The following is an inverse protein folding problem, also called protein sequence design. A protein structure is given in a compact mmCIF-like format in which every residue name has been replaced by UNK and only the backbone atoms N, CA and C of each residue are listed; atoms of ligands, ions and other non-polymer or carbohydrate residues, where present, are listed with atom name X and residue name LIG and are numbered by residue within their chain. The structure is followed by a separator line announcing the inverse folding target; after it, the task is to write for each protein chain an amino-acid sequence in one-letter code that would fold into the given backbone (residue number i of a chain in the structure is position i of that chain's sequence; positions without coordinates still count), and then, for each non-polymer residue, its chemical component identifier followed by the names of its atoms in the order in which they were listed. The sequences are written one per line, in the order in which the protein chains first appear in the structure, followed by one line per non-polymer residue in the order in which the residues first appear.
data_IF_268551038890
#
_entry.id   IF_268551038890
#
_cell.length_a   1.000
_cell.length_b   1.000
_cell.length_c   1.000
_cell.angle_alpha   90.00
_cell.angle_beta   90.00
_cell.angle_gamma   90.00
#
_symmetry.space_group_name_H-M   'P 1'
#
loop_
_entity.id
_entity.type
_entity.pdbx_description
1 polymer ?
#
# COMPACT_ATOMS: atom_id res chain seq x y z
N UNK A 1 14.91 8.85 0.91
CA UNK A 1 14.70 9.67 -0.03
C UNK A 1 14.70 9.01 -1.70
N UNK A 2 13.66 9.40 -1.86
CA UNK A 2 13.40 8.33 -3.80
C UNK A 2 14.40 8.98 -4.20
N UNK A 3 15.71 8.44 -5.00
CA UNK A 3 16.30 8.68 -5.82
C UNK A 3 16.29 8.29 -7.48
N UNK A 4 15.85 9.97 -7.82
CA UNK A 4 15.46 9.94 -9.36
C UNK A 4 16.31 9.05 -10.11
N UNK A 5 15.58 8.22 -11.18
CA UNK A 5 16.07 7.11 -11.52
C UNK A 5 17.18 7.90 -13.12
N UNK A 6 18.50 7.13 -13.12
CA UNK A 6 19.32 7.90 -13.93
C UNK A 6 19.18 8.12 -15.70
N UNK A 7 18.14 7.60 -15.93
CA UNK A 7 17.56 7.57 -17.38
C UNK A 7 16.02 8.51 -17.70
N UNK A 8 15.84 9.27 -16.78
CA UNK A 8 14.98 10.59 -17.20
C UNK A 8 15.60 11.43 -17.43
N UNK A 9 15.06 11.99 -18.95
CA UNK A 9 15.36 13.16 -19.78
C UNK A 9 16.08 13.85 -18.56
N UNK A 10 17.30 14.94 -19.05
CA UNK A 10 16.95 15.96 -18.36
C UNK A 10 15.98 16.63 -18.37
N UNK A 11 15.59 17.08 -16.73
CA UNK A 11 14.42 18.22 -16.80
C UNK A 11 14.39 19.19 -18.03
N UNK A 12 13.24 19.33 -18.88
CA UNK A 12 13.52 20.55 -19.29
C UNK A 12 13.53 21.50 -18.19
N UNK A 13 14.60 22.72 -18.17
CA UNK A 13 14.69 23.56 -17.44
C UNK A 13 13.96 24.30 -18.40
N UNK A 14 12.61 24.32 -18.39
CA UNK A 14 11.60 25.10 -18.95
C UNK A 14 11.92 26.38 -18.39
N UNK A 15 11.48 27.62 -18.78
CA UNK A 15 11.58 29.09 -18.04
C UNK A 15 10.97 28.76 -16.42
N UNK A 16 11.41 29.27 -15.45
CA UNK A 16 11.15 29.50 -14.61
C UNK A 16 9.56 30.11 -14.45
N UNK A 17 8.48 29.31 -13.95
CA UNK A 17 7.01 29.32 -14.23
C UNK A 17 6.70 30.87 -13.65
N UNK A 18 6.05 31.62 -14.47
CA UNK A 18 5.74 33.07 -14.16
C UNK A 18 5.67 33.39 -12.57
N UNK A 19 5.82 34.09 -12.04
CA UNK A 19 5.68 34.35 -10.49
C UNK A 19 4.04 33.85 -9.81
N UNK A 20 3.41 33.54 -11.06
CA UNK A 20 1.93 33.17 -11.22
C UNK A 20 1.29 32.11 -10.92
N UNK A 21 2.64 31.19 -11.33
CA UNK A 21 2.38 29.84 -11.71
C UNK A 21 3.49 29.00 -10.50
N UNK A 22 2.66 27.42 -9.60
CA UNK A 22 3.09 27.20 -9.10
C UNK A 22 2.93 25.77 -8.98
N UNK A 23 3.83 24.96 -9.10
CA UNK A 23 3.70 23.46 -9.13
C UNK A 23 3.73 23.02 -7.76
N UNK A 24 2.51 22.20 -6.85
CA UNK A 24 2.51 21.58 -6.17
C UNK A 24 2.52 20.00 -5.99
N UNK A 25 2.69 19.47 -4.41
CA UNK A 25 2.59 17.66 -4.78
C UNK A 25 1.44 17.81 -3.48
N UNK A 26 0.87 16.70 -3.79
CA UNK A 26 -0.32 16.19 -3.53
C UNK A 26 0.16 14.83 -2.97
N UNK A 27 -0.97 14.54 -1.79
CA UNK A 27 -1.09 13.25 -1.25
C UNK A 27 -2.17 12.52 -1.44
N UNK A 28 -2.64 12.24 -2.12
CA UNK A 28 -4.58 11.40 -2.42
C UNK A 28 -4.18 10.48 -2.03
N UNK A 29 -5.42 10.43 -0.69
CA UNK A 29 -5.77 8.66 -0.38
C UNK A 29 -6.91 8.39 -0.65
N UNK A 30 -7.57 8.83 -1.26
CA UNK A 30 -9.00 7.94 -1.96
C UNK A 30 -8.99 6.93 -2.67
N UNK A 31 -9.62 5.92 -2.43
CA UNK A 31 -10.55 5.01 -3.01
C UNK A 31 -11.37 5.23 -4.31
N UNK A 32 -11.30 4.71 -5.06
CA UNK A 32 -12.07 4.57 -6.24
C UNK A 32 -11.83 3.50 -7.49
N UNK A 33 -12.76 3.21 -8.02
CA UNK A 33 -13.19 1.95 -9.21
C UNK A 33 -13.85 2.94 -9.99
N UNK A 34 -13.10 1.98 -11.62
CA UNK A 34 -14.47 2.66 -12.62
C UNK A 34 -15.55 1.05 -12.96
N UNK A 35 -16.25 0.88 -12.88
CA UNK A 35 -17.57 0.24 -13.33
C UNK A 35 -17.91 0.28 -15.06
N UNK A 36 -17.40 -0.55 -15.50
CA UNK A 36 -17.52 -1.06 -16.78
C UNK A 36 -18.03 -2.22 -17.34
N UNK A 37 -18.63 -2.87 -16.58
CA UNK A 37 -19.48 -4.22 -16.78
C UNK A 37 -20.91 -3.73 -17.04
N UNK A 38 -22.04 -3.77 -17.84
CA UNK A 38 -23.54 -3.65 -18.00
C UNK A 38 -24.00 -4.21 -16.47
N UNK A 39 -23.55 -5.33 -16.64
CA UNK A 39 -24.22 -6.49 -15.22
C UNK A 39 -23.84 -5.98 -14.01
N UNK A 40 -22.82 -5.70 -14.10
CA UNK A 40 -22.63 -4.72 -12.26
C UNK A 40 -23.34 -3.66 -12.28
N UNK A 41 -23.34 -2.83 -13.26
CA UNK A 41 -23.51 -1.43 -13.46
C UNK A 41 -25.44 -1.61 -13.41
N UNK A 42 -25.55 -2.37 -13.64
CA UNK A 42 -27.73 -2.32 -13.75
C UNK A 42 -27.52 -3.03 -11.90
N UNK A 43 -26.62 -3.92 -11.68
CA UNK A 43 -27.17 -4.50 -10.42
C UNK A 43 -26.94 -3.67 -9.24
N UNK A 44 -25.74 -2.60 -9.18
CA UNK A 44 -25.49 -1.50 -8.33
C UNK A 44 -26.50 -0.27 -8.99
N UNK A 45 -27.27 0.05 -10.00
CA UNK A 45 -28.14 0.73 -10.26
C UNK A 45 -27.18 2.10 -10.57
N UNK A 46 -26.04 2.26 -11.09
CA UNK A 46 -25.36 3.13 -11.34
C UNK A 46 -25.28 3.88 -12.77
N UNK A 47 -25.09 5.23 -12.92
CA UNK A 47 -25.20 5.98 -13.70
C UNK A 47 -24.06 6.02 -14.48
N UNK A 48 -24.29 6.39 -15.60
CA UNK A 48 -22.84 6.38 -16.76
C UNK A 48 -22.51 7.83 -16.37
N UNK A 49 -21.35 8.31 -16.46
CA UNK A 49 -20.27 9.75 -15.77
C UNK A 49 -21.01 10.90 -16.67
N UNK A 50 -21.44 9.93 -17.79
CA UNK A 50 -22.45 11.68 -19.02
C UNK A 50 -22.90 10.51 -19.67
N UNK A 51 -24.04 11.17 -20.62
CA UNK A 51 -24.57 10.55 -21.78
C UNK A 51 -23.76 9.82 -22.87
N UNK A 52 -24.17 8.37 -23.29
CA UNK A 52 -23.20 7.71 -24.50
C UNK A 52 -21.98 7.27 -24.12
N UNK A 53 -21.44 7.29 -22.92
CA UNK A 53 -20.54 6.42 -21.93
C UNK A 53 -21.24 5.24 -21.16
N UNK A 54 -20.21 3.89 -21.51
CA UNK A 54 -20.72 2.96 -20.65
C UNK A 54 -19.94 2.31 -19.72
N UNK A 55 -19.64 3.69 -18.89
CA UNK A 55 -18.76 3.57 -17.43
C UNK A 55 -19.57 4.55 -16.44
N UNK A 56 -19.36 4.07 -15.19
CA UNK A 56 -19.54 4.63 -14.04
C UNK A 56 -18.36 4.81 -13.21
N UNK A 57 -18.23 5.71 -12.15
CA UNK A 57 -17.33 5.54 -11.10
C UNK A 57 -17.86 5.55 -9.69
N UNK A 58 -17.24 4.52 -9.02
CA UNK A 58 -17.38 4.67 -7.58
C UNK A 58 -16.40 4.88 -6.58
N UNK A 59 -17.01 5.94 -5.64
CA UNK A 59 -15.84 6.70 -5.17
C UNK A 59 -16.09 6.98 -3.67
N UNK A 60 -14.88 6.24 -2.81
CA UNK A 60 -15.69 6.49 -1.66
C UNK A 60 -16.26 7.69 -0.77
N UNK A 61 -16.65 8.38 0.27
CA UNK A 61 -16.49 9.70 0.91
C UNK A 61 -15.59 10.21 0.94
N UNK A 62 -14.64 9.69 1.75
CA UNK A 62 -13.55 10.32 2.67
C UNK A 62 -12.91 11.27 1.62
N UNK A 63 -12.82 12.49 1.30
CA UNK A 63 -12.41 13.48 0.61
C UNK A 63 -10.97 14.91 0.95
N UNK A 64 -10.59 14.55 2.26
CA UNK A 64 -9.50 15.13 2.90
C UNK A 64 -7.85 14.76 1.59
N UNK A 65 -7.60 15.68 0.78
CA UNK A 65 -6.33 15.69 -0.19
C UNK A 65 -5.63 16.60 0.77
N UNK A 66 -4.35 16.02 1.04
CA UNK A 66 -2.97 16.74 1.41
C UNK A 66 -2.21 17.49 0.48
N UNK A 67 -1.91 18.78 -0.20
CA UNK A 67 -0.94 19.60 -0.63
C UNK A 67 0.08 20.47 0.16
N UNK A 68 1.06 20.75 -0.80
CA UNK A 68 2.39 21.30 -0.26
C UNK A 68 1.72 22.98 -0.32
N UNK A 69 2.27 23.23 0.53
CA UNK A 69 1.73 24.72 0.82
C UNK A 69 2.19 25.80 0.01
N UNK A 70 1.18 26.29 -0.87
CA UNK A 70 1.64 27.68 -1.80
C UNK A 70 2.38 28.65 -1.52
N UNK A 71 3.69 28.90 -2.15
CA UNK A 71 4.27 29.93 -2.17
C UNK A 71 3.57 31.29 -2.89
N UNK A 72 3.08 31.35 -3.53
CA UNK A 72 2.26 32.84 -4.13
C UNK A 72 1.80 33.33 -3.30
N UNK A 73 1.83 34.57 -3.30
CA UNK A 73 1.74 36.07 -2.33
C UNK A 73 0.17 35.78 -2.48
N UNK A 74 -0.87 36.05 -0.97
CA UNK A 74 -1.92 36.50 -1.11
C UNK A 74 -2.71 35.25 -1.98
N UNK A 75 -2.24 33.85 -2.32
CA UNK A 75 -3.46 33.10 -2.90
C UNK A 75 -4.14 32.39 -1.76
N UNK A 76 -5.46 32.00 -1.77
CA UNK A 76 -6.16 31.75 -1.09
C UNK A 76 -6.52 30.24 -2.05
N UNK A 77 -6.80 28.93 -1.83
CA UNK A 77 -7.17 28.05 -2.42
C UNK A 77 -8.84 27.78 -1.88
N UNK A 78 -9.39 27.81 -3.42
CA UNK A 78 -10.53 27.79 -4.07
C UNK A 78 -11.13 26.48 -3.32
N UNK A 79 -10.72 25.85 -2.86
CA UNK A 79 -10.53 24.20 -2.51
C UNK A 79 -10.71 23.43 -1.71
N UNK A 80 -11.36 23.80 0.06
CA UNK A 80 -11.35 23.68 0.78
C UNK A 80 -11.06 22.37 1.23
N UNK A 81 -11.52 21.46 0.77
CA UNK A 81 -10.67 19.84 1.05
C UNK A 81 -9.12 19.66 0.62
N UNK A 82 -8.82 20.76 -0.10
CA UNK A 82 -7.16 20.35 0.01
C UNK A 82 -6.90 21.11 0.73
N UNK A 83 -6.10 20.38 2.17
CA UNK A 83 -5.28 20.61 2.98
C UNK A 83 -4.00 21.50 3.03
N UNK A 84 -3.43 22.46 3.28
CA UNK A 84 -2.22 22.39 2.86
C UNK A 84 -1.43 22.32 4.14
N UNK A 85 -0.03 21.04 4.07
CA UNK A 85 1.25 21.14 4.45
C UNK A 85 2.68 21.71 4.26
N UNK A 86 3.31 22.11 4.67
CA UNK A 86 4.67 22.69 4.82
C UNK A 86 5.39 21.47 4.14
N UNK A 87 5.29 20.55 4.74
CA UNK A 87 6.24 19.09 4.56
C UNK A 87 5.10 18.19 4.21
N UNK A 88 5.15 17.15 3.10
CA UNK A 88 4.15 16.36 2.68
C UNK A 88 4.89 14.76 2.88
N UNK A 89 6.55 14.89 2.81
CA UNK A 89 6.85 13.57 3.34
C UNK A 89 6.38 12.89 4.38
N UNK A 90 6.04 12.63 5.36
CA UNK A 90 5.38 12.25 6.49
C UNK A 90 4.23 11.55 5.69
N UNK A 91 3.54 12.65 5.30
CA UNK A 91 1.67 11.90 4.64
C UNK A 91 2.07 10.91 3.55
N UNK A 92 3.11 11.12 2.94
CA UNK A 92 3.32 10.18 1.86
C UNK A 92 3.72 8.86 2.20
N UNK A 93 4.78 9.20 3.42
CA UNK A 93 5.35 7.72 3.77
C UNK A 93 3.96 6.83 5.17
N UNK A 94 3.26 8.06 5.52
CA UNK A 94 2.07 7.27 6.59
C UNK A 94 1.09 7.16 5.44
N UNK A 95 0.63 7.22 4.09
CA UNK A 95 0.07 6.44 3.06
C UNK A 95 0.77 5.43 2.28
N UNK A 96 1.71 5.30 2.23
CA UNK A 96 2.72 4.36 1.54
C UNK A 96 2.88 3.34 2.50
N UNK A 97 3.64 3.41 3.83
CA UNK A 97 3.96 2.20 4.51
C UNK A 97 2.55 1.97 5.39
N UNK A 98 1.30 3.01 5.07
CA UNK A 98 -0.03 2.65 5.90
C UNK A 98 -0.96 2.06 5.41
N UNK A 99 -1.49 2.54 4.58
CA UNK A 99 -2.70 2.68 3.64
C UNK A 99 -2.11 1.67 2.16
N UNK A 100 -1.72 2.11 1.67
CA UNK A 100 -0.98 0.98 0.64
C UNK A 100 -0.60 -0.29 0.81
N UNK A 101 0.59 -0.58 2.22
CA UNK A 101 1.16 -1.35 2.83
C UNK A 101 -0.32 -2.41 3.44
N UNK A 102 -1.35 -1.94 4.26
CA UNK A 102 -2.56 -2.47 5.20
C UNK A 102 -3.20 -2.88 3.89
N UNK A 103 -3.37 -2.46 2.91
CA UNK A 103 -4.32 -2.88 1.88
C UNK A 103 -4.11 -3.79 0.81
N UNK A 104 -2.73 -3.95 0.70
CA UNK A 104 -1.37 -4.70 -0.18
C UNK A 104 -1.56 -6.35 1.03
N UNK A 105 -1.25 -6.31 2.48
CA UNK A 105 -1.39 -7.04 3.37
C UNK A 105 -2.75 -7.93 3.38
N UNK A 106 -3.51 -7.70 3.34
CA UNK A 106 -4.65 -7.78 3.33
C UNK A 106 -5.07 -8.17 2.34
N UNK A 107 -5.03 -8.21 0.97
CA UNK A 107 -5.53 -8.45 -0.42
C UNK A 107 -4.51 -9.72 -0.45
N UNK A 108 -3.18 -10.07 0.12
CA UNK A 108 -2.52 -10.62 -0.44
C UNK A 108 -2.98 -12.06 0.84
N UNK A 109 -3.19 -12.08 1.92
CA UNK A 109 -4.04 -12.48 3.09
C UNK A 109 -5.57 -13.03 2.55
N UNK A 110 -6.01 -12.60 1.90
CA UNK A 110 -7.56 -12.47 1.42
C UNK A 110 -7.47 -13.52 0.26
N UNK A 111 -6.47 -13.40 -0.92
CA UNK A 111 -6.63 -14.32 -1.52
C UNK A 111 -6.15 -15.87 -1.73
N UNK A 112 -4.93 -15.95 -0.52
CA UNK A 112 -4.68 -16.98 0.16
C UNK A 112 -6.06 -18.10 0.68
N UNK A 113 -7.11 -16.97 1.36
CA UNK A 113 -7.92 -17.78 2.07
C UNK A 113 -9.23 -17.58 0.51
N UNK A 114 -8.91 -17.33 -0.50
CA UNK A 114 -9.57 -17.56 -1.45
C UNK A 114 -11.04 -16.56 -1.66
N UNK A 115 -11.02 -15.84 -0.99
CA UNK A 115 -12.08 -14.47 -0.62
C UNK A 115 -11.82 -13.63 -2.36
N UNK A 116 -12.65 -13.05 -3.00
CA UNK A 116 -13.03 -12.82 -4.34
C UNK A 116 -12.89 -11.33 -3.80
N UNK A 117 -13.75 -10.20 -3.07
CA UNK A 117 -13.57 -9.22 -2.50
C UNK A 117 -13.37 -8.83 -1.21
N UNK A 118 -12.58 -7.52 -1.22
CA UNK A 118 -12.15 -6.90 0.17
C UNK A 118 -13.31 -7.13 1.64
N UNK A 119 -14.63 -6.91 0.88
CA UNK A 119 -15.85 -7.02 1.85
C UNK A 119 -15.80 -7.86 2.46
N UNK A 120 -15.42 -9.42 1.68
CA UNK A 120 -15.71 -10.42 2.72
C UNK A 120 -14.64 -10.60 3.89
N UNK A 121 -13.39 -9.87 3.65
CA UNK A 121 -12.49 -9.54 4.56
C UNK A 121 -13.09 -8.78 5.95
N UNK A 122 -14.15 -7.83 5.99
CA UNK A 122 -14.54 -7.54 7.35
C UNK A 122 -15.46 -8.78 8.11
N UNK A 123 -15.39 -9.43 7.79
CA UNK A 123 -16.50 -9.96 8.45
C UNK A 123 -15.58 -11.64 9.33
N UNK A 124 -14.13 -11.47 8.52
CA UNK A 124 -12.66 -12.31 9.23
C UNK A 124 -12.29 -11.57 9.84
N UNK A 125 -12.87 -11.86 11.33
CA UNK A 125 -11.89 -11.13 12.26
C UNK A 125 -10.55 -11.29 12.94
N UNK A 126 -10.21 -12.52 12.10
CA UNK A 126 -8.64 -12.50 12.24
C UNK A 126 -7.93 -11.85 11.58
N UNK A 127 -8.17 -12.05 10.36
CA UNK A 127 -7.45 -10.51 9.23
C UNK A 127 -7.38 -9.76 9.73
N UNK A 128 -8.65 -9.26 9.99
CA UNK A 128 -8.78 -7.45 10.35
C UNK A 128 -8.11 -7.52 12.06
N UNK A 129 -7.83 -8.44 12.77
CA UNK A 129 -6.77 -8.33 13.80
C UNK A 129 -5.13 -8.12 13.67
N UNK A 130 -5.22 -8.92 12.92
CA UNK A 130 -3.70 -8.93 11.63
C UNK A 130 -3.42 -7.83 11.38
N UNK A 131 -4.56 -7.10 10.09
CA UNK A 131 -4.33 -5.62 10.01
C UNK A 131 -3.91 -4.62 10.87
N UNK A 132 -4.96 -4.75 11.64
CA UNK A 132 -4.90 -3.34 12.77
C UNK A 132 -3.44 -3.67 13.17
N UNK A 133 -3.14 -5.13 13.99
CA UNK A 133 -2.00 -4.98 14.83
C UNK A 133 -0.66 -4.56 13.91
N UNK A 134 -0.69 -4.99 12.44
CA UNK A 134 0.09 -4.83 11.54
C UNK A 134 0.19 -3.18 11.51
N UNK A 135 -1.12 -2.29 11.68
CA UNK A 135 -1.03 -0.39 11.29
C UNK A 135 -0.70 -0.20 12.20
N UNK A 136 -1.06 -0.80 13.58
CA UNK A 136 -0.66 0.11 14.70
C UNK A 136 0.41 -0.40 15.37
N UNK A 137 0.68 -1.50 15.77
CA UNK A 137 2.20 -1.87 16.58
C UNK A 137 3.38 -1.63 15.61
N UNK A 138 3.21 -1.87 14.71
CA UNK A 138 4.45 -2.36 13.38
C UNK A 138 4.66 -0.89 12.58
N UNK A 139 3.75 -0.38 11.56
CA UNK A 139 3.66 0.31 11.02
C UNK A 139 3.75 1.75 11.78
N UNK A 140 2.60 2.17 12.03
CA UNK A 140 2.40 3.24 13.24
C UNK A 140 3.37 3.31 14.02
N UNK A 141 3.50 2.62 15.52
CA UNK A 141 4.84 2.90 15.76
C UNK A 141 5.73 3.30 15.47
N UNK A 142 6.51 2.72 14.27
CA UNK A 142 7.34 3.35 13.20
C UNK A 142 7.30 4.63 13.24
N UNK A 143 6.08 4.75 11.94
CA UNK A 143 5.86 5.90 11.93
C UNK A 143 5.71 7.51 12.34
N UNK A 144 5.42 7.07 14.33
CA UNK A 144 4.75 7.91 14.99
C UNK A 144 6.75 8.18 15.36
N UNK A 145 7.03 6.97 15.72
CA UNK A 145 8.52 7.20 16.44
C UNK A 145 9.50 8.36 15.81
N UNK A 146 9.65 8.26 14.00
CA UNK A 146 9.89 9.05 13.08
C UNK A 146 9.68 10.09 12.76
N UNK A 147 8.05 10.45 13.07
CA UNK A 147 7.78 12.39 13.11
C UNK A 147 7.06 12.70 13.97
N UNK A 148 6.62 12.07 15.44
CA UNK A 148 6.41 12.40 16.45
C UNK A 148 6.86 14.41 16.78
N UNK A 149 8.09 14.42 16.37
CA UNK A 149 8.86 15.84 16.42
C UNK A 149 8.14 16.90 15.37
N UNK A 150 7.33 16.39 14.66
CA UNK A 150 6.27 17.69 13.88
C UNK A 150 5.25 17.81 15.14
N UNK A 151 4.73 17.65 15.88
CA UNK A 151 3.54 17.87 16.47
C UNK A 151 2.53 17.57 15.91
N UNK A 152 2.61 16.91 14.51
CA UNK A 152 0.91 16.98 14.08
C UNK A 152 0.11 15.94 14.67
N UNK A 153 -0.93 16.18 14.94
CA UNK A 153 -1.82 15.06 15.09
C UNK A 153 -1.83 13.45 14.53
N UNK A 154 -1.96 13.44 13.53
CA UNK A 154 -1.41 11.36 12.59
C UNK A 154 -0.58 11.17 13.59
N UNK A 155 0.73 12.49 13.36
CA UNK A 155 1.49 11.25 14.43
C UNK A 155 2.07 10.96 16.03
N UNK A 156 0.58 11.10 16.56
CA UNK A 156 0.30 10.68 17.67
C UNK A 156 -0.54 9.32 17.82
N UNK A 157 -0.18 8.50 18.72
CA UNK A 157 -1.13 7.24 19.32
C UNK A 157 -2.35 6.77 18.83
N UNK A 158 -3.21 8.54 19.09
CA UNK A 158 -4.82 8.70 19.13
C UNK A 158 -4.81 8.92 17.78
N UNK A 159 -3.99 9.75 17.44
CA UNK A 159 -4.20 10.14 15.79
C UNK A 159 -4.00 9.41 15.12
N UNK A 160 -3.01 8.53 15.41
CA UNK A 160 -2.58 7.44 14.10
C UNK A 160 -3.90 6.25 14.21
N UNK A 161 -4.18 5.81 15.41
CA UNK A 161 -5.46 5.10 15.39
C UNK A 161 -6.44 5.22 15.06
N UNK A 162 -7.24 6.35 14.96
CA UNK A 162 -7.99 7.13 14.43
C UNK A 162 -7.93 6.71 12.62
N UNK A 163 -6.77 7.31 12.33
CA UNK A 163 -6.44 7.14 11.39
C UNK A 163 -6.33 5.68 10.94
N UNK A 164 -6.04 4.46 11.20
CA UNK A 164 -6.08 3.55 11.38
C UNK A 164 -6.99 2.64 10.92
N UNK A 165 -7.88 2.97 11.91
CA UNK A 165 -9.35 2.85 12.20
C UNK A 165 -10.42 2.74 11.14
N UNK A 166 -10.33 4.36 10.48
CA UNK A 166 -11.14 5.04 9.32
C UNK A 166 -11.04 3.99 7.80
N UNK A 167 -9.29 3.61 7.87
CA UNK A 167 -8.50 2.83 6.64
C UNK A 167 -9.52 1.77 6.84
N UNK A 168 -9.27 0.74 7.99
CA UNK A 168 -9.31 -0.47 7.65
C UNK A 168 -11.01 -0.66 7.41
N UNK A 169 -11.73 0.22 7.92
CA UNK A 169 -13.52 0.03 7.39
C UNK A 169 -13.18 1.00 6.17
N UNK A 170 -12.72 1.24 5.52
CA UNK A 170 -12.78 2.22 4.20
C UNK A 170 -12.40 1.07 3.22
N UNK A 171 -11.49 0.19 3.32
CA UNK A 171 -10.48 -1.28 2.48
C UNK A 171 -11.80 -1.92 2.77
N UNK A 172 -12.17 -1.74 2.85
CA UNK A 172 -13.89 -2.89 3.93
C UNK A 172 -14.83 -2.81 3.05
N UNK A 173 -14.95 -1.10 2.63
CA UNK A 173 -16.02 -0.82 2.03
C UNK A 173 -17.20 -1.77 1.01
N UNK A 174 -18.56 -2.02 1.20
CA UNK A 174 -19.56 -2.56 0.80
C UNK A 174 -19.81 -1.91 -0.79
N UNK A 175 -19.96 -0.67 -0.57
CA UNK A 175 -19.92 0.48 -1.60
C UNK A 175 -18.92 0.53 -2.50
N UNK A 176 -17.99 0.30 -2.13
CA UNK A 176 -16.59 0.21 -3.09
C UNK A 176 -16.40 -0.89 -3.51
N UNK A 177 -16.97 -2.47 -2.87
CA UNK A 177 -16.49 -3.19 -3.81
C UNK A 177 -15.08 -3.90 -4.19
N UNK A 178 -14.79 -3.34 -3.36
CA UNK A 178 -13.07 -3.69 -4.21
C UNK A 178 -12.46 -5.11 -4.38
N UNK A 179 -12.50 -5.56 -5.54
CA UNK A 179 -11.60 -7.08 -6.12
C UNK A 179 -10.65 -7.55 -5.17
N UNK A 180 -10.08 -8.88 -4.64
CA UNK A 180 -9.37 -9.41 -4.12
C UNK A 180 -7.81 -8.99 -5.45
N UNK A 181 -8.47 -9.46 -7.25
CA UNK A 181 -7.68 -9.42 -8.07
C UNK A 181 -7.15 -8.34 -8.47
N UNK A 182 -8.18 -6.93 -8.10
CA UNK A 182 -7.73 -5.85 -8.56
C UNK A 182 -6.44 -5.20 -7.14
N UNK A 183 -6.44 -5.79 -6.06
CA UNK A 183 -5.70 -5.45 -4.62
C UNK A 183 -4.47 -5.85 -4.85
N UNK A 184 -4.75 -7.20 -5.42
CA UNK A 184 -3.28 -7.89 -5.77
C UNK A 184 -2.58 -8.13 -6.67
N UNK A 185 -2.73 -7.31 -8.00
CA UNK A 185 -2.18 -6.94 -9.44
C UNK A 185 -0.98 -6.90 -9.08
N UNK A 186 0.24 -6.54 -10.13
CA UNK A 186 0.94 -5.80 -10.02
C UNK A 186 2.24 -6.22 -8.98
N UNK A 187 2.12 -7.58 -8.65
CA UNK A 187 2.44 -8.11 -7.21
C UNK A 187 4.06 -7.40 -7.14
N UNK A 188 4.84 -8.27 -7.98
CA UNK A 188 6.77 -7.22 -7.98
C UNK A 188 6.94 -6.08 -7.93
N UNK A 189 5.73 -4.75 -8.29
CA UNK A 189 5.75 -3.50 -7.85
C UNK A 189 5.80 -3.46 -6.53
N UNK A 190 4.84 -4.54 -6.19
CA UNK A 190 4.17 -4.39 -4.44
C UNK A 190 5.21 -4.46 -3.21
N UNK A 191 6.19 -5.74 -4.30
CA UNK A 191 7.03 -6.49 -3.15
C UNK A 191 8.70 -6.18 -3.46
N UNK A 192 8.76 -4.58 -4.31
CA UNK A 192 9.71 -3.81 -3.76
C UNK A 192 10.68 -3.65 -2.69
N UNK A 193 11.62 -3.69 -2.68
CA UNK A 193 12.51 -3.36 -1.47
C UNK A 193 11.95 -1.93 -0.37
N UNK A 194 11.86 -0.62 -1.22
CA UNK A 194 11.36 0.58 -0.47
C UNK A 194 9.63 0.25 -0.94
N UNK A 195 9.29 -0.04 -1.01
CA UNK A 195 7.78 -0.58 -1.68
C UNK A 195 7.16 -0.80 -0.04
N UNK A 196 5.64 -0.57 -0.05
CA UNK A 196 4.64 -0.85 0.96
C UNK A 196 4.90 -1.95 1.52
N UNK A 197 5.34 -3.14 0.84
CA UNK A 197 5.73 -3.86 2.21
C UNK A 197 7.13 -4.50 2.96
N UNK A 198 8.40 -4.47 1.95
CA UNK A 198 9.12 -4.63 2.42
C UNK A 198 10.12 -2.90 3.64
N UNK A 199 9.62 -1.60 2.42
CA UNK A 199 9.86 -0.70 2.95
C UNK A 199 9.00 -0.72 4.35
N UNK A 200 7.84 -0.63 4.59
CA UNK A 200 7.06 -1.19 5.66
C UNK A 200 8.05 -1.58 7.03
N UNK A 201 8.57 -2.97 6.32
CA UNK A 201 8.73 -4.49 7.23
C UNK A 201 10.66 -3.51 7.87
N UNK A 202 10.99 -2.64 6.72
CA UNK A 202 12.01 -2.66 7.06
C UNK A 202 12.28 -1.16 7.88
N UNK A 203 11.39 -0.63 7.77
CA UNK A 203 11.17 1.19 8.66
C UNK A 203 10.56 0.49 10.21
N UNK A 204 10.12 -1.13 10.44
CA UNK A 204 9.56 -1.26 12.05
C UNK A 204 11.32 -1.19 12.33
N UNK A 205 12.25 -2.24 11.68
CA UNK A 205 13.42 -2.96 11.96
C UNK A 205 13.96 -1.88 12.26
N UNK A 206 13.99 -0.94 11.66
CA UNK A 206 14.82 0.46 12.18
C UNK A 206 14.64 1.21 13.53
N UNK A 207 13.22 1.09 13.99
CA UNK A 207 12.42 1.56 15.18
C UNK A 207 12.87 0.75 16.12
N UNK A 208 13.69 -0.23 15.52
CA UNK A 208 13.29 -1.35 17.07
C UNK A 208 12.16 -2.50 17.01
N UNK A 209 11.28 -2.58 15.83
CA UNK A 209 10.03 -2.89 16.30
C UNK A 209 9.96 -3.75 15.02
N UNK A 210 9.57 -5.43 15.52
CA UNK A 210 9.62 -7.35 15.22
C UNK A 210 8.22 -7.11 14.26
N UNK A 211 8.58 -6.67 12.55
CA UNK A 211 7.22 -6.78 11.67
C UNK A 211 6.28 -8.36 11.40
N UNK A 212 5.97 -8.76 12.63
CA UNK A 212 5.39 -9.87 12.92
C UNK A 212 4.28 -10.23 11.76
N UNK A 213 2.99 -9.16 11.78
CA UNK A 213 2.07 -9.72 10.68
C UNK A 213 2.42 -8.63 9.77
N UNK A 214 3.70 -7.65 9.04
CA UNK A 214 3.69 -7.27 8.05
C UNK A 214 4.47 -8.48 7.41
N UNK A 215 5.62 -9.60 8.21
CA UNK A 215 5.68 -10.86 7.40
C UNK A 215 5.02 -11.66 7.03
N UNK A 216 3.92 -11.71 7.35
CA UNK A 216 2.45 -12.65 6.87
C UNK A 216 2.58 -12.42 5.46
N UNK A 217 1.82 -10.53 5.23
CA UNK A 217 1.82 -10.57 4.14
C UNK A 217 3.08 -9.87 3.14
N UNK A 218 3.94 -10.44 3.78
CA UNK A 218 5.47 -10.38 2.76
C UNK A 218 5.37 -11.50 2.22
N UNK A 219 5.11 -13.19 2.84
CA UNK A 219 4.97 -14.42 2.67
C UNK A 219 3.85 -14.90 1.81
N UNK A 220 2.65 -13.93 1.99
CA UNK A 220 1.44 -14.25 0.77
C UNK A 220 1.64 -13.41 -0.17
N UNK A 221 2.01 -12.27 -0.21
CA UNK A 221 2.54 -11.46 -1.63
C UNK A 221 3.81 -12.41 -2.25
N UNK A 222 4.26 -13.05 -1.61
CA UNK A 222 5.69 -14.08 -2.22
C UNK A 222 4.84 -15.12 -2.83
N UNK A 223 3.71 -15.85 -2.07
CA UNK A 223 2.80 -16.78 -2.50
C UNK A 223 2.15 -16.41 -4.07
N UNK A 224 1.81 -15.34 -3.72
CA UNK A 224 0.52 -14.85 -5.07
C UNK A 224 1.37 -14.37 -6.12
N UNK A 225 2.68 -14.04 -6.06
CA UNK A 225 4.15 -13.59 -7.11
C UNK A 225 4.10 -15.29 -7.80
N UNK A 226 4.56 -16.22 -6.80
CA UNK A 226 4.51 -17.78 -7.78
C UNK A 226 3.45 -18.46 -8.37
N UNK A 227 2.07 -18.25 -7.65
CA UNK A 227 1.01 -18.32 -8.06
C UNK A 227 0.61 -17.81 -9.80
N UNK A 228 1.47 -16.99 -10.14
CA UNK A 228 0.96 -16.49 -11.77
C UNK A 228 2.29 -16.24 -11.88
N UNK A 229 3.30 -16.48 -12.11
CA UNK A 229 5.00 -16.77 -12.46
C UNK A 229 5.09 -15.49 -13.77
N UNK A 230 4.62 -16.33 -14.91
CA UNK A 230 4.41 -15.33 -16.22
C UNK A 230 4.15 -14.15 -16.14
N UNK A 231 2.87 -14.22 -15.69
CA UNK A 231 2.09 -12.86 -15.42
C UNK A 231 3.15 -11.67 -14.78
N UNK A 232 3.83 -12.33 -14.12
CA UNK A 232 4.66 -11.19 -12.94
C UNK A 232 5.98 -11.52 -13.32
N UNK A 233 6.51 -11.99 -14.62
CA UNK A 233 7.85 -11.88 -15.34
C UNK A 233 8.67 -12.60 -14.27
N UNK A 234 8.32 -13.48 -13.85
CA UNK A 234 9.31 -14.26 -12.76
C UNK A 234 9.93 -15.05 -13.54
N UNK A 235 11.51 -15.15 -13.82
CA UNK A 235 12.43 -15.85 -14.29
C UNK A 235 12.01 -17.16 -13.72
N UNK A 236 12.48 -18.50 -14.95
CA UNK A 236 12.14 -19.85 -14.49
C UNK A 236 13.02 -20.42 -13.41
N UNK A 237 13.80 -19.72 -13.14
CA UNK A 237 14.82 -20.21 -12.20
C UNK A 237 14.44 -20.37 -10.90
N UNK A 238 13.40 -19.11 -10.64
CA UNK A 238 13.19 -18.47 -9.52
C UNK A 238 11.22 -18.97 -9.36
N UNK A 239 10.95 -20.00 -9.98
CA UNK A 239 9.62 -20.55 -10.48
C UNK A 239 9.44 -21.97 -9.45
N UNK A 240 9.81 -21.87 -8.42
CA UNK A 240 10.00 -22.36 -7.34
C UNK A 240 8.62 -23.13 -6.73
N UNK A 241 7.37 -23.02 -7.43
CA UNK A 241 6.15 -23.70 -6.84
C UNK A 241 5.83 -23.07 -5.72
N UNK A 242 5.40 -24.15 -4.64
CA UNK A 242 4.41 -24.23 -3.35
C UNK A 242 5.40 -23.29 -2.58
N UNK A 243 4.84 -21.92 -2.46
CA UNK A 243 5.42 -21.35 -0.79
C UNK A 243 6.16 -21.57 -0.18
N UNK A 244 5.11 -22.52 0.58
CA UNK A 244 5.38 -24.13 1.85
C UNK A 244 6.83 -24.42 1.78
N UNK A 245 7.57 -24.81 0.87
CA UNK A 245 8.90 -25.12 0.61
C UNK A 245 9.88 -24.65 0.30
N UNK A 246 9.18 -23.30 0.11
CA UNK A 246 10.88 -21.80 0.14
C UNK A 246 11.76 -22.74 1.75
N UNK A 247 13.34 -22.16 1.22
CA UNK A 247 13.85 -22.12 2.30
C UNK A 247 14.70 -20.97 2.69
N UNK A 248 15.36 -20.39 3.19
CA UNK A 248 15.70 -18.67 3.45
C UNK A 248 16.40 -18.68 2.00
N UNK A 249 17.49 -19.42 1.47
CA UNK A 249 18.06 -19.38 0.23
C UNK A 249 17.10 -18.84 -0.92
N UNK A 250 16.06 -20.11 -0.74
CA UNK A 250 15.15 -19.50 -1.68
C UNK A 250 14.37 -18.57 -1.80
N UNK A 251 14.20 -18.05 -0.86
CA UNK A 251 13.22 -16.95 -0.40
C UNK A 251 14.28 -15.28 -0.80
N UNK A 252 15.53 -15.48 -0.53
CA UNK A 252 16.82 -14.34 -0.42
C UNK A 252 16.87 -14.30 -1.94
N UNK A 253 16.60 -15.34 -2.74
CA UNK A 253 17.07 -15.35 -4.75
C UNK A 253 16.07 -14.54 -4.76
N UNK A 254 14.57 -14.93 -4.26
CA UNK A 254 13.37 -14.24 -5.05
C UNK A 254 13.67 -12.58 -4.47
N UNK A 255 14.06 -12.50 -3.71
CA UNK A 255 14.15 -10.73 -2.91
C UNK A 255 15.19 -10.11 -3.71
N UNK A 256 16.08 -10.81 -4.05
CA UNK A 256 17.24 -10.45 -5.17
C UNK A 256 16.86 -9.92 -5.96
N UNK A 257 15.99 -10.62 -6.85
CA UNK A 257 15.36 -10.05 -8.49
C UNK A 257 14.36 -9.21 -8.17
N UNK A 258 13.95 -9.43 -7.04
CA UNK A 258 12.70 -8.34 -6.88
C UNK A 258 13.34 -7.04 -6.86
N UNK A 259 14.72 -6.76 -6.30
CA UNK A 259 15.23 -5.59 -5.72
C UNK A 259 16.45 -5.24 -6.70
N UNK A 260 16.42 -6.26 -7.82
CA UNK A 260 17.55 -5.61 -8.84
C UNK A 260 18.68 -5.92 -8.22
N UNK A 261 19.23 -6.61 -7.85
CA UNK A 261 20.52 -7.02 -6.81
C UNK A 261 20.94 -5.61 -6.02
N UNK A 262 20.43 -4.80 -5.79
CA UNK A 262 20.05 -3.44 -4.62
C UNK A 262 20.49 -4.35 -3.75
N UNK A 263 21.33 -3.84 -2.56
CA UNK A 263 22.03 -4.41 -1.30
C UNK A 263 21.03 -3.61 -0.47
N UNK A 264 20.51 -4.66 0.60
CA UNK A 264 19.85 -4.06 1.36
C UNK A 264 20.40 -4.39 2.98
N UNK A 265 20.97 -4.04 4.13
CA UNK A 265 21.49 -4.27 5.10
C UNK A 265 20.38 -5.09 6.70
N UNK A 266 19.45 -4.93 5.85
CA UNK A 266 18.17 -5.90 6.57
C UNK A 266 17.91 -7.19 5.92
N UNK A 267 18.15 -7.38 4.85
CA UNK A 267 17.63 -8.85 4.00
C UNK A 267 17.79 -10.01 4.66
N UNK A 268 18.87 -10.12 5.97
CA UNK A 268 18.84 -11.77 6.41
C UNK A 268 17.72 -11.52 7.36
N UNK A 269 17.38 -10.58 8.43
CA UNK A 269 16.41 -9.95 9.22
C UNK A 269 15.09 -10.49 8.86
N UNK A 270 14.54 -9.89 7.57
CA UNK A 270 13.45 -9.87 6.73
C UNK A 270 13.26 -11.43 6.43
N UNK A 271 14.36 -11.86 5.83
CA UNK A 271 14.29 -13.17 5.67
C UNK A 271 13.68 -14.23 6.68
N UNK A 272 14.38 -14.38 7.82
CA UNK A 272 13.74 -14.26 9.21
C UNK A 272 12.41 -14.38 9.76
N UNK A 273 11.96 -13.19 9.60
CA UNK A 273 10.93 -12.69 9.66
C UNK A 273 9.71 -13.56 8.80
N UNK A 274 10.12 -13.82 7.64
CA UNK A 274 9.58 -14.22 6.61
C UNK A 274 9.15 -16.00 6.40
N UNK A 275 10.27 -16.22 6.99
CA UNK A 275 10.45 -18.23 7.56
C UNK A 275 9.71 -18.46 8.94
N UNK A 276 9.72 -17.43 9.86
CA UNK A 276 9.26 -17.23 11.06
C UNK A 276 7.48 -17.35 10.61
N UNK A 277 7.05 -16.74 9.72
CA UNK A 277 5.68 -16.28 9.35
C UNK A 277 4.68 -17.60 8.55
N UNK A 278 5.45 -18.88 8.68
CA UNK A 278 5.02 -19.77 7.76
C UNK A 278 3.97 -20.66 8.51
N UNK A 279 4.04 -20.79 9.72
CA UNK A 279 3.32 -22.05 10.54
C UNK A 279 2.24 -21.04 10.62
N UNK A 280 2.21 -20.13 11.05
CA UNK A 280 1.15 -18.87 11.67
C UNK A 280 0.39 -18.70 9.91
N UNK A 281 0.85 -18.51 8.85
CA UNK A 281 -0.08 -18.09 7.39
C UNK A 281 -0.69 -19.71 7.32
N UNK A 282 -0.01 -20.88 7.34
CA UNK A 282 -0.54 -22.07 6.97
C UNK A 282 -1.76 -22.21 7.91
N UNK A 283 -1.83 -21.94 9.26
CA UNK A 283 -3.02 -22.12 10.10
C UNK A 283 -4.07 -20.81 9.56
N UNK A 284 -3.68 -19.90 9.53
CA UNK A 284 -4.76 -18.35 8.82
C UNK A 284 -5.17 -19.26 7.86
N UNK A 285 -4.40 -19.55 6.66
CA UNK A 285 -5.46 -19.93 5.23
C UNK A 285 -6.17 -21.13 5.44
N UNK A 286 -5.62 -22.12 6.01
CA UNK A 286 -6.20 -23.48 6.20
C UNK A 286 -5.68 -24.40 4.83
N UNK A 287 -4.42 -23.86 4.55
CA UNK A 287 -4.05 -23.86 2.97
C UNK A 287 -2.23 -25.03 3.26
#
# INVERSE_FOLDING_TARGET
VIQRPPDLPPRIEGETPSPRVQFLNTVIGKMSRVVTDPAESAALKLEPIAPGLDRAFLVEQFNRILVSRTQIPDFKPGIEVLVEKDDLLPFEEAKLYGHNAIHSLLGFLGDLKGYTAMTEIKDDKALMQIARDAFLQESGAALIGKYEHLGDDLFTEAGFTVYADDLLERMTNPHLGDTIARVVRDVPRKLEQDGRIFGTMQLALEYGIEPRNMALGALAGIAELLKNPEQNSVPGELQLGDWRKLDEEKIERILRWLWKDRACRLTAKLVTHIMGARERLEILTNV
#
